data_IF_001199742286
#
_entry.id   IF_001199742286
#
_cell.length_a   1.000
_cell.length_b   1.000
_cell.length_c   1.000
_cell.angle_alpha   90.00
_cell.angle_beta   90.00
_cell.angle_gamma   90.00
#
_symmetry.space_group_name_H-M   'P 1'
#
loop_
_entity.id
_entity.type
_entity.pdbx_description
1 polymer ?
#
# COMPACT_ATOMS: atom_id res chain seq x y z
N UNK A 1 -16.09 -20.52 -7.52
CA UNK A 1 -14.80 -21.33 -7.07
C UNK A 1 -14.12 -20.67 -7.65
N UNK A 2 -12.70 -20.76 -6.47
CA UNK A 2 -11.99 -19.69 -6.66
C UNK A 2 -11.00 -20.28 -7.65
N UNK A 3 -10.22 -19.95 -8.39
CA UNK A 3 -9.57 -20.16 -9.54
C UNK A 3 -8.15 -21.56 -8.90
N UNK A 4 -8.19 -22.02 -7.87
CA UNK A 4 -7.40 -22.74 -7.86
C UNK A 4 -7.85 -23.88 -7.67
N UNK A 5 -6.90 -25.54 -8.68
CA UNK A 5 -7.49 -26.84 -9.12
C UNK A 5 -7.56 -27.65 -7.87
N UNK A 6 -6.34 -26.96 -6.89
CA UNK A 6 -6.13 -27.90 -6.02
C UNK A 6 -7.64 -28.23 -4.81
N UNK A 7 -8.03 -29.12 -4.40
CA UNK A 7 -9.03 -29.58 -3.74
C UNK A 7 -9.23 -29.03 -2.11
N UNK A 8 -8.03 -29.85 -1.88
CA UNK A 8 -7.72 -29.42 -0.18
C UNK A 8 -7.54 -27.85 -0.17
N UNK A 9 -7.51 -26.98 -1.01
CA UNK A 9 -7.57 -25.75 -0.93
C UNK A 9 -8.40 -24.99 -0.74
N UNK A 10 -10.00 -25.38 -1.50
CA UNK A 10 -11.08 -25.45 -1.57
C UNK A 10 -11.94 -25.06 -0.04
N UNK A 11 -10.97 -26.36 0.65
CA UNK A 11 -11.72 -26.39 2.15
C UNK A 11 -11.01 -25.08 2.71
N UNK A 12 -10.17 -24.87 2.91
CA UNK A 12 -9.77 -23.21 3.41
C UNK A 12 -10.45 -21.94 2.75
N UNK A 13 -11.34 -22.34 1.61
CA UNK A 13 -11.83 -20.84 1.10
C UNK A 13 -13.19 -20.86 2.12
N UNK A 14 -13.70 -20.86 3.12
CA UNK A 14 -14.60 -20.44 4.05
C UNK A 14 -14.79 -18.88 4.18
N UNK A 15 -16.09 -18.56 4.26
CA UNK A 15 -16.24 -17.42 4.14
C UNK A 15 -16.24 -16.49 5.55
N UNK A 16 -16.52 -17.78 6.18
CA UNK A 16 -16.63 -17.51 8.17
C UNK A 16 -15.25 -17.47 8.19
N UNK A 17 -14.12 -18.06 7.81
CA UNK A 17 -12.67 -17.98 8.02
C UNK A 17 -12.46 -16.84 7.20
N UNK A 18 -12.96 -16.24 5.97
CA UNK A 18 -12.70 -14.76 5.28
C UNK A 18 -12.85 -13.53 6.68
N UNK A 19 -14.38 -13.50 6.74
CA UNK A 19 -15.00 -12.82 7.93
C UNK A 19 -14.07 -12.66 9.13
N UNK A 20 -13.46 -13.24 9.43
CA UNK A 20 -12.50 -13.57 10.79
C UNK A 20 -10.85 -13.09 10.68
N UNK A 21 -10.57 -13.09 9.33
CA UNK A 21 -9.74 -12.59 8.86
C UNK A 21 -9.92 -11.57 8.57
N UNK A 22 -10.90 -10.86 7.52
CA UNK A 22 -10.89 -9.45 7.76
C UNK A 22 -11.38 -8.63 9.27
N UNK A 23 -12.05 -9.11 9.96
CA UNK A 23 -12.32 -8.76 11.50
C UNK A 23 -10.90 -8.61 12.05
N UNK A 24 -9.91 -9.25 12.30
CA UNK A 24 -8.82 -9.64 12.77
C UNK A 24 -7.88 -8.47 12.32
N UNK A 25 -8.23 -7.90 10.83
CA UNK A 25 -7.34 -7.02 10.59
C UNK A 25 -7.82 -5.93 10.76
N UNK A 26 -8.85 -5.78 10.47
CA UNK A 26 -9.67 -4.06 11.14
C UNK A 26 -9.14 -3.74 12.54
N UNK A 27 -9.06 -5.23 13.59
CA UNK A 27 -9.08 -4.33 14.74
C UNK A 27 -7.32 -4.45 15.22
N UNK A 28 -6.61 -5.54 14.28
CA UNK A 28 -5.19 -4.76 14.48
C UNK A 28 -4.76 -3.53 14.12
N UNK A 29 -5.48 -3.16 12.51
CA UNK A 29 -5.17 -1.45 12.10
C UNK A 29 -5.51 -0.67 13.11
N UNK A 30 -6.67 -0.74 13.60
CA UNK A 30 -7.13 0.43 14.01
C UNK A 30 -6.46 0.27 15.66
N UNK A 31 -5.82 -0.82 16.35
CA UNK A 31 -5.02 -0.58 17.93
C UNK A 31 -3.76 -0.04 16.94
N UNK A 32 -3.25 -0.70 15.90
CA UNK A 32 -2.34 0.17 15.29
C UNK A 32 -2.32 2.03 15.09
N UNK A 33 -3.30 2.20 14.88
CA UNK A 33 -3.87 3.80 14.44
C UNK A 33 -3.48 4.53 15.66
N UNK A 34 -3.38 3.57 17.03
CA UNK A 34 -3.95 4.28 18.33
C UNK A 34 -2.62 5.23 18.67
N UNK A 35 -1.10 4.16 18.51
CA UNK A 35 0.12 5.74 18.62
C UNK A 35 0.42 6.89 17.85
N UNK A 36 -0.17 6.63 16.10
CA UNK A 36 -0.54 8.19 15.29
C UNK A 36 -1.56 9.08 16.22
N UNK A 37 -2.60 8.75 17.17
CA UNK A 37 -3.13 9.78 17.72
C UNK A 37 -2.74 10.67 19.02
N UNK A 38 -1.72 9.70 19.54
CA UNK A 38 -1.03 10.26 20.74
C UNK A 38 0.52 10.90 20.55
N UNK A 39 1.18 10.62 19.32
CA UNK A 39 2.54 11.02 18.66
C UNK A 39 2.06 12.38 17.78
N UNK A 40 1.15 12.19 16.95
CA UNK A 40 1.14 13.24 15.96
C UNK A 40 0.22 14.70 16.48
N UNK A 41 0.99 15.70 17.30
CA UNK A 41 0.70 16.54 17.20
C UNK A 41 0.39 18.11 16.79
N UNK A 42 -0.09 18.81 16.72
CA UNK A 42 -0.66 19.85 15.65
C UNK A 42 0.20 21.28 16.29
N UNK A 43 1.26 21.35 15.97
CA UNK A 43 1.87 22.43 16.12
C UNK A 43 1.75 24.05 15.71
N UNK A 44 1.70 24.90 16.27
CA UNK A 44 1.75 26.40 15.45
C UNK A 44 3.23 26.67 15.24
N UNK A 45 3.55 27.24 14.32
CA UNK A 45 5.13 27.64 13.86
C UNK A 45 5.04 29.43 14.48
N UNK A 46 5.83 29.52 15.49
CA UNK A 46 5.72 30.86 16.00
C UNK A 46 6.12 31.96 15.15
N UNK A 47 6.92 32.28 13.59
CA UNK A 47 7.59 32.57 13.12
C UNK A 47 6.20 32.54 11.49
N UNK A 48 5.55 31.55 11.15
CA UNK A 48 4.90 31.88 9.84
C UNK A 48 3.65 31.50 10.43
N UNK A 49 2.58 31.46 11.88
CA UNK A 49 1.93 31.35 12.24
C UNK A 49 0.86 30.07 11.40
N UNK A 50 1.59 29.16 10.62
CA UNK A 50 1.49 28.39 10.23
C UNK A 50 1.31 26.81 10.95
N UNK A 51 0.16 25.88 11.05
CA UNK A 51 -0.34 25.21 11.29
C UNK A 51 0.50 23.60 10.86
N UNK A 52 0.91 23.09 11.18
CA UNK A 52 2.07 22.21 10.75
C UNK A 52 1.38 20.70 11.72
N UNK A 53 1.52 19.88 11.34
CA UNK A 53 1.04 18.25 11.79
C UNK A 53 2.80 17.33 12.60
N UNK A 54 3.18 17.12 13.40
CA UNK A 54 4.51 16.63 13.41
C UNK A 54 4.57 15.53 14.74
N UNK A 55 5.22 14.83 14.61
CA UNK A 55 5.36 13.69 15.54
C UNK A 55 6.50 14.66 16.12
N UNK A 56 6.00 14.20 17.76
CA UNK A 56 7.02 14.41 18.81
C UNK A 56 7.82 13.49 19.17
N UNK A 57 7.47 12.44 19.10
CA UNK A 57 8.68 11.12 20.01
C UNK A 57 9.33 10.77 18.65
N UNK A 58 10.70 11.14 18.72
CA UNK A 58 11.89 10.78 18.75
C UNK A 58 12.03 8.88 17.82
N UNK A 59 11.29 8.36 19.06
CA UNK A 59 12.08 7.01 18.91
C UNK A 59 10.10 6.95 17.52
N UNK A 60 8.75 7.17 17.83
CA UNK A 60 7.78 7.20 17.19
C UNK A 60 8.36 7.89 15.40
N UNK A 61 8.62 8.97 15.54
CA UNK A 61 9.43 8.97 14.06
C UNK A 61 10.45 8.23 13.26
N UNK A 62 11.19 7.50 13.91
CA UNK A 62 12.07 6.55 13.16
C UNK A 62 11.35 5.25 12.99
N UNK A 63 10.29 4.89 14.26
CA UNK A 63 9.53 3.82 13.50
C UNK A 63 8.42 4.63 12.26
N UNK A 64 8.38 5.33 12.70
CA UNK A 64 7.15 5.63 11.15
C UNK A 64 8.17 5.80 10.15
N UNK A 65 9.77 6.32 9.47
CA UNK A 65 10.09 6.71 8.95
C UNK A 65 10.48 4.86 8.39
N UNK A 66 11.22 4.42 9.27
CA UNK A 66 11.88 2.99 8.79
C UNK A 66 11.14 1.90 8.79
N UNK A 67 10.20 1.88 9.68
CA UNK A 67 9.34 0.36 9.48
C UNK A 67 8.09 0.68 8.60
N UNK A 68 7.43 1.30 9.40
CA UNK A 68 5.99 1.84 9.14
C UNK A 68 5.70 2.02 7.65
N UNK A 69 6.36 3.29 7.41
CA UNK A 69 6.16 4.06 5.85
C UNK A 69 6.74 2.89 4.60
N UNK A 70 7.81 2.35 4.88
CA UNK A 70 8.35 1.23 3.69
C UNK A 70 8.13 -0.12 3.93
N UNK A 71 7.68 -0.54 4.99
CA UNK A 71 7.53 -1.51 5.43
C UNK A 71 5.79 -2.52 5.12
N UNK A 72 5.44 -1.65 6.08
CA UNK A 72 3.98 -1.96 6.35
C UNK A 72 2.77 -1.45 5.34
N UNK A 73 3.59 -0.13 4.78
CA UNK A 73 2.62 0.62 3.60
C UNK A 73 3.11 0.27 2.42
N UNK A 74 4.05 -0.02 1.91
CA UNK A 74 4.44 0.05 0.69
C UNK A 74 5.10 -1.96 0.73
N UNK A 75 6.22 -2.25 1.21
CA UNK A 75 6.76 -3.40 0.86
C UNK A 75 5.79 -4.65 0.74
N UNK A 76 5.20 -4.69 2.30
CA UNK A 76 4.37 -5.27 2.36
C UNK A 76 2.96 -5.90 1.44
N UNK A 77 1.96 -4.58 1.13
CA UNK A 77 1.00 -4.86 -0.12
C UNK A 77 1.39 -5.07 -1.04
N UNK A 78 2.60 -4.45 -1.60
CA UNK A 78 3.25 -4.74 -3.27
C UNK A 78 3.49 -5.92 -3.18
N UNK A 79 4.18 -6.93 -2.17
CA UNK A 79 4.64 -8.21 -2.10
C UNK A 79 3.09 -8.81 -2.92
N UNK A 80 2.31 -8.49 -1.05
CA UNK A 80 1.25 -9.71 -1.33
C UNK A 80 0.34 -9.52 -2.77
N UNK A 81 0.11 -8.47 -3.29
CA UNK A 81 -0.68 -7.67 -4.76
C UNK A 81 0.24 -8.61 -5.68
N UNK A 82 1.77 -8.30 -5.41
CA UNK A 82 2.49 -9.14 -7.07
C UNK A 82 2.20 -10.51 -6.87
N UNK A 83 2.80 -11.58 -5.75
CA UNK A 83 2.43 -12.55 -5.57
C UNK A 83 0.42 -13.09 -6.02
N UNK A 84 -0.33 -12.61 -5.54
CA UNK A 84 -1.87 -12.92 -5.69
C UNK A 84 -1.84 -12.38 -7.04
N UNK A 85 -1.31 -11.39 -7.54
CA UNK A 85 -1.49 -10.81 -9.06
C UNK A 85 -0.60 -11.81 -10.02
N UNK A 86 0.73 -12.48 -9.93
CA UNK A 86 1.16 -13.91 -10.71
C UNK A 86 0.30 -14.86 -10.50
N UNK A 87 -0.04 -15.22 -9.10
CA UNK A 87 -0.99 -16.48 -8.94
C UNK A 87 -2.26 -16.32 -9.68
N UNK A 88 -2.69 -15.18 -9.59
CA UNK A 88 -4.35 -14.66 -10.74
C UNK A 88 -3.87 -14.78 -12.64
N UNK A 89 -2.89 -14.60 -12.62
CA UNK A 89 -2.19 -14.66 -14.38
C UNK A 89 -2.15 -15.76 -14.67
N UNK A 90 -1.26 -17.07 -13.76
CA UNK A 90 -1.08 -18.57 -14.03
C UNK A 90 -2.46 -18.61 -13.83
N UNK A 91 -3.41 -18.69 -12.91
CA UNK A 91 -4.29 -19.57 -13.27
C UNK A 91 -5.32 -19.14 -14.68
N UNK A 92 -5.36 -17.79 -15.26
CA UNK A 92 -6.35 -17.57 -16.16
C UNK A 92 -5.64 -17.93 -17.23
N UNK A 93 -4.09 -18.22 -17.35
CA UNK A 93 -3.74 -18.63 -18.40
C UNK A 93 -3.79 -20.33 -18.61
N UNK A 94 -3.94 -20.83 -17.50
CA UNK A 94 -4.64 -22.56 -17.16
C UNK A 94 -6.10 -22.99 -17.62
N UNK A 95 -6.59 -21.81 -17.13
CA UNK A 95 -8.36 -21.64 -17.34
C UNK A 95 -8.84 -22.06 -19.00
N UNK A 96 -7.92 -21.48 -19.84
CA UNK A 96 -7.93 -21.21 -20.93
C UNK A 96 -8.21 -22.61 -21.82
N UNK A 97 -7.67 -23.63 -21.07
CA UNK A 97 -7.67 -25.06 -21.76
C UNK A 97 -8.46 -26.14 -21.20
N UNK A 98 -9.61 -25.55 -20.26
CA UNK A 98 -10.61 -26.33 -19.68
C UNK A 98 -11.95 -25.89 -20.34
N UNK A 99 -12.68 -27.21 -20.46
CA UNK A 99 -14.57 -26.54 -21.08
C UNK A 99 -14.96 -26.20 -19.57
N UNK A 100 -14.71 -24.87 -19.26
CA UNK A 100 -15.49 -23.84 -18.78
C UNK A 100 -16.45 -22.92 -19.60
N UNK A 101 -18.08 -22.93 -19.18
CA UNK A 101 -18.82 -22.27 -20.26
C UNK A 101 -18.19 -20.96 -20.19
N UNK A 102 -18.59 -20.11 -21.57
CA UNK A 102 -17.82 -19.35 -21.77
C UNK A 102 -17.88 -18.11 -21.11
N UNK A 103 -19.02 -17.63 -20.57
CA UNK A 103 -19.78 -16.66 -20.18
C UNK A 103 -19.10 -16.34 -18.62
N UNK A 104 -18.69 -17.60 -17.76
CA UNK A 104 -18.65 -17.62 -16.70
C UNK A 104 -16.66 -17.18 -16.69
N UNK A 105 -16.09 -17.64 -17.93
CA UNK A 105 -14.59 -17.62 -17.74
C UNK A 105 -14.21 -16.15 -18.23
N UNK A 106 -14.92 -15.39 -19.15
CA UNK A 106 -14.79 -14.13 -19.24
C UNK A 106 -15.14 -13.14 -18.08
N UNK A 107 -16.43 -13.33 -16.97
CA UNK A 107 -15.92 -12.39 -16.04
C UNK A 107 -14.69 -12.95 -15.40
N UNK A 108 -14.63 -14.32 -14.96
CA UNK A 108 -13.21 -14.19 -14.01
C UNK A 108 -11.78 -13.78 -14.73
N UNK A 109 -12.19 -13.80 -15.53
CA UNK A 109 -10.78 -12.91 -16.68
C UNK A 109 -11.21 -11.71 -16.73
N UNK A 110 -11.97 -11.00 -16.77
CA UNK A 110 -12.23 -9.27 -16.71
C UNK A 110 -11.19 -8.86 -15.14
N UNK A 111 -12.19 -9.83 -14.37
CA UNK A 111 -11.78 -9.22 -12.52
C UNK A 111 -10.70 -9.79 -12.14
N UNK A 112 -9.54 -10.84 -12.93
CA UNK A 112 -8.43 -10.94 -12.44
C UNK A 112 -7.40 -9.65 -13.15
N UNK A 113 -7.59 -9.15 -14.98
CA UNK A 113 -7.63 -8.58 -15.56
C UNK A 113 -7.56 -7.40 -14.90
N UNK A 114 -8.55 -6.75 -14.73
CA UNK A 114 -8.48 -5.58 -13.34
C UNK A 114 -7.98 -5.36 -12.13
N UNK A 115 -7.67 -6.37 -11.60
CA UNK A 115 -6.64 -6.36 -10.12
C UNK A 115 -5.20 -6.22 -10.77
N UNK A 116 -5.04 -6.93 -12.08
CA UNK A 116 -3.34 -6.83 -12.78
C UNK A 116 -3.13 -5.84 -12.73
N UNK A 117 -3.95 -5.00 -13.62
CA UNK A 117 -4.01 -3.71 -14.15
C UNK A 117 -3.91 -2.48 -12.50
N UNK A 118 -4.81 -3.07 -11.49
CA UNK A 118 -4.81 -2.54 -10.58
C UNK A 118 -3.44 -2.31 -9.97
N UNK A 119 -2.97 -3.45 -9.58
CA UNK A 119 -1.54 -3.54 -9.27
C UNK A 119 -0.15 -3.07 -9.87
N UNK A 120 -0.48 -2.94 -11.18
CA UNK A 120 0.49 -1.58 -11.83
C UNK A 120 0.09 -0.31 -11.71
N UNK A 121 -0.78 0.31 -11.79
CA UNK A 121 -1.57 1.05 -11.82
C UNK A 121 -1.04 1.87 -10.39
N UNK A 122 -0.62 1.06 -8.88
CA UNK A 122 -0.57 0.97 -7.66
C UNK A 122 1.00 1.64 -7.55
N UNK A 123 1.76 0.44 -8.25
CA UNK A 123 3.27 0.42 -8.26
C UNK A 123 4.08 1.51 -8.87
N UNK A 124 3.28 2.31 -10.14
CA UNK A 124 3.62 3.46 -10.22
C UNK A 124 3.88 4.80 -9.89
N UNK A 125 2.68 4.67 -8.70
CA UNK A 125 2.94 6.15 -8.03
C UNK A 125 3.34 5.92 -6.48
N UNK A 126 3.55 4.75 -6.46
CA UNK A 126 3.99 4.63 -4.43
C UNK A 126 5.40 4.36 -4.34
N UNK A 127 5.77 3.79 -5.96
CA UNK A 127 7.52 3.31 -5.40
C UNK A 127 8.00 4.74 -5.48
N UNK A 128 7.58 5.46 -6.31
CA UNK A 128 8.75 7.06 -5.69
C UNK A 128 8.63 7.62 -5.29
N UNK A 129 7.40 7.78 -3.94
CA UNK A 129 7.06 8.18 -3.04
C UNK A 129 8.11 7.59 -1.85
N UNK A 130 7.71 5.90 -1.68
CA UNK A 130 8.98 5.39 -0.98
C UNK A 130 10.37 5.81 -1.10
N UNK A 131 10.49 5.87 -2.31
CA UNK A 131 12.02 5.92 -2.77
C UNK A 131 12.50 7.02 -1.87
N UNK A 132 11.76 8.39 -2.37
CA UNK A 132 12.02 9.60 -1.77
C UNK A 132 11.89 9.55 -0.02
N UNK A 133 11.19 8.84 0.19
CA UNK A 133 11.62 8.90 2.00
C UNK A 133 12.21 8.11 2.33
N UNK A 134 12.49 7.16 1.49
CA UNK A 134 13.95 6.45 2.47
C UNK A 134 14.96 7.10 2.12
N UNK A 135 15.64 7.67 1.36
CA UNK A 135 16.11 9.11 1.07
C UNK A 135 16.31 9.69 1.40
N UNK A 136 15.10 10.42 2.08
CA UNK A 136 15.49 11.32 3.15
C UNK A 136 15.63 10.91 4.60
N UNK A 137 15.58 9.76 4.90
CA UNK A 137 15.44 8.75 6.17
C UNK A 137 17.25 8.52 6.15
N UNK A 138 17.70 8.11 5.12
CA UNK A 138 19.09 7.41 4.92
C UNK A 138 19.91 8.62 5.30
N UNK A 139 19.75 9.65 4.38
CA UNK A 139 20.35 11.16 3.75
C UNK A 139 20.31 12.01 4.99
N UNK A 140 20.63 12.58 6.06
CA UNK A 140 20.81 13.41 6.59
C UNK A 140 21.20 14.55 5.21
N UNK A 141 19.85 15.24 4.92
CA UNK A 141 20.13 16.51 3.98
C UNK A 141 20.96 17.55 4.39
N UNK A 142 21.91 18.17 3.87
CA UNK A 142 22.82 19.28 4.46
C UNK A 142 21.37 20.42 4.22
N UNK A 143 21.72 21.44 5.48
CA UNK A 143 20.76 22.42 5.55
C UNK A 143 20.89 23.63 4.40
N UNK A 144 21.02 22.99 3.31
CA UNK A 144 20.85 24.07 2.20
C UNK A 144 19.57 24.53 2.16
N UNK A 145 18.88 25.32 2.09
CA UNK A 145 17.86 25.75 1.53
C UNK A 145 16.91 25.70 0.48
N UNK A 146 18.06 25.57 -1.18
CA UNK A 146 17.74 25.34 -2.19
C UNK A 146 17.23 24.03 -2.22
N UNK A 147 17.96 22.90 -1.92
CA UNK A 147 18.10 21.43 -1.72
C UNK A 147 16.54 20.74 -0.92
N UNK A 148 17.00 21.59 -0.17
CA UNK A 148 15.20 21.27 0.81
C UNK A 148 13.82 21.84 0.03
N UNK A 149 14.10 23.07 -0.61
CA UNK A 149 12.81 23.47 -1.23
C UNK A 149 12.39 22.19 -2.73
N UNK A 150 13.65 22.05 -4.08
CA UNK A 150 13.69 21.15 -4.49
C UNK A 150 13.02 19.73 -3.83
N UNK A 151 13.39 19.01 -2.43
CA UNK A 151 12.79 17.96 -2.45
C UNK A 151 11.30 18.20 -1.79
N UNK A 152 11.12 19.06 -1.35
CA UNK A 152 9.59 19.72 -0.91
C UNK A 152 8.95 19.61 -2.08
N UNK A 153 9.50 20.48 -3.33
CA UNK A 153 8.68 20.20 -5.14
C UNK A 153 8.29 18.92 -5.22
N UNK A 154 9.33 18.00 -5.21
CA UNK A 154 9.35 16.38 -6.06
C UNK A 154 8.37 15.76 -5.21
N UNK A 155 8.48 15.90 -3.54
CA UNK A 155 7.35 14.87 -2.53
C UNK A 155 6.12 15.70 -2.70
N UNK A 156 5.91 17.42 -2.92
CA UNK A 156 4.39 17.56 -3.21
C UNK A 156 4.24 17.04 -4.85
N UNK A 157 4.94 16.85 -5.79
CA UNK A 157 4.22 16.29 -6.95
C UNK A 157 3.58 15.15 -6.82
N UNK A 158 4.48 14.14 -6.30
CA UNK A 158 4.80 12.70 -5.99
C UNK A 158 3.14 12.56 -5.06
N UNK A 159 2.88 13.56 -4.01
CA UNK A 159 1.40 13.21 -3.12
C UNK A 159 0.39 13.43 -4.23
N UNK A 160 0.67 14.62 -5.43
CA UNK A 160 -0.53 14.61 -6.09
C UNK A 160 -1.00 13.52 -6.94
N UNK A 161 0.54 13.01 -7.62
CA UNK A 161 0.75 11.55 -8.42
C UNK A 161 -0.33 10.34 -7.74
N UNK A 162 0.03 10.44 -6.01
CA UNK A 162 -0.92 9.34 -5.59
C UNK A 162 -2.22 9.97 -5.16
N UNK A 163 -2.76 10.83 -4.88
CA UNK A 163 -3.94 11.50 -4.99
C UNK A 163 -4.78 10.81 -6.26
N UNK A 164 -4.06 11.79 -7.39
CA UNK A 164 -4.64 11.05 -8.42
C UNK A 164 -5.01 9.71 -8.54
N UNK A 165 -4.15 8.52 -8.30
CA UNK A 165 -4.33 7.39 -8.06
C UNK A 165 -5.67 6.93 -7.81
N UNK A 166 -6.10 7.66 -6.75
CA UNK A 166 -7.48 7.60 -6.01
C UNK A 166 -8.32 8.04 -5.95
N UNK A 167 -8.54 8.76 -6.80
CA UNK A 167 -9.32 9.43 -7.75
C UNK A 167 -10.39 8.99 -8.76
#
# INVERSE_FOLDING_TARGET
MATCSIPRWHQWNNIKLARCIVIGTIIFWILHGIPFLLYYVQIVSPITGQSNCVIISVAFQKYYNFFYSPVLICIIPMAIMILFGTFAYRNVQNIAYRTVPLVRQESEKQLTTMVLVQVVFDIIPVSPLVALSIFRAIYNIPNDPLILAQLNLISNILIIINYLHFA
#
